data_IF_643815491674
#
_entry.id   IF_643815491674
#
_cell.length_a   1.000
_cell.length_b   1.000
_cell.length_c   1.000
_cell.angle_alpha   90.00
_cell.angle_beta   90.00
_cell.angle_gamma   90.00
#
_symmetry.space_group_name_H-M   'P 1'
#
loop_
_entity.id
_entity.type
_entity.pdbx_description
1 polymer ?
#
# COMPACT_ATOMS: atom_id res chain seq x y z
N UNK A 1 11.01 -40.20 -39.05
CA UNK A 1 11.89 -41.53 -38.45
C UNK A 1 12.72 -41.52 -39.05
N UNK A 2 14.03 -41.78 -38.24
CA UNK A 2 13.68 -42.88 -37.17
C UNK A 2 14.21 -42.13 -35.74
N UNK A 3 13.97 -42.56 -34.39
CA UNK A 3 13.71 -42.24 -33.49
C UNK A 3 14.98 -42.44 -32.12
N UNK A 4 15.03 -41.46 -31.15
CA UNK A 4 15.91 -42.08 -30.11
C UNK A 4 16.94 -40.93 -29.63
N UNK A 5 16.97 -40.16 -28.66
CA UNK A 5 17.16 -40.79 -27.27
C UNK A 5 16.44 -39.86 -26.01
N UNK A 6 15.95 -40.87 -25.18
CA UNK A 6 15.46 -40.42 -23.63
C UNK A 6 16.60 -40.39 -22.78
N UNK A 7 16.98 -39.63 -22.12
CA UNK A 7 18.21 -38.85 -20.91
C UNK A 7 17.11 -39.14 -19.90
N UNK A 8 16.66 -39.72 -18.91
CA UNK A 8 17.54 -40.13 -17.58
C UNK A 8 17.93 -39.65 -16.46
N UNK A 9 16.62 -38.93 -15.92
CA UNK A 9 16.67 -37.63 -14.53
C UNK A 9 16.83 -39.10 -13.39
N UNK A 10 17.55 -38.82 -12.48
CA UNK A 10 17.99 -39.72 -11.33
C UNK A 10 16.65 -39.48 -10.26
N UNK A 11 16.78 -40.71 -9.72
CA UNK A 11 15.59 -40.94 -8.66
C UNK A 11 14.83 -39.97 -7.42
N UNK A 12 14.01 -40.12 -7.28
CA UNK A 12 13.53 -39.40 -5.76
C UNK A 12 14.28 -40.08 -4.81
N UNK A 13 14.91 -40.01 -3.81
CA UNK A 13 14.88 -40.07 -2.42
C UNK A 13 14.16 -39.57 -1.42
N UNK A 14 12.85 -40.62 -0.90
CA UNK A 14 12.26 -40.19 0.18
C UNK A 14 12.98 -40.88 1.46
N UNK A 15 12.62 -39.50 2.34
CA UNK A 15 13.59 -40.31 3.64
C UNK A 15 12.51 -39.26 4.80
N UNK A 16 11.39 -39.47 5.47
CA UNK A 16 10.69 -39.46 6.15
C UNK A 16 11.50 -39.94 7.40
N UNK A 17 12.08 -39.45 8.74
CA UNK A 17 11.42 -40.15 10.03
C UNK A 17 12.82 -39.33 10.81
N UNK A 18 12.13 -39.06 12.33
CA UNK A 18 12.67 -38.74 13.22
C UNK A 18 12.85 -37.30 13.87
N UNK A 19 11.88 -36.76 14.16
CA UNK A 19 12.16 -35.54 15.31
C UNK A 19 11.81 -36.30 16.72
N UNK A 20 12.77 -35.89 17.60
CA UNK A 20 12.76 -36.65 18.94
C UNK A 20 11.94 -36.05 19.70
N UNK A 21 11.34 -36.32 20.56
CA UNK A 21 10.85 -36.23 21.82
C UNK A 21 11.50 -36.11 22.81
N UNK A 22 11.51 -34.60 23.50
CA UNK A 22 12.07 -34.30 24.37
C UNK A 22 11.78 -33.00 25.85
N UNK A 23 11.13 -33.67 26.69
CA UNK A 23 10.85 -33.34 28.06
C UNK A 23 10.72 -32.09 28.65
N UNK A 24 9.39 -32.04 28.88
CA UNK A 24 9.14 -31.29 30.09
C UNK A 24 10.20 -31.03 31.19
N UNK A 25 10.14 -29.64 31.66
CA UNK A 25 11.11 -29.42 32.82
C UNK A 25 10.73 -28.46 33.06
N UNK A 26 10.29 -28.09 34.81
CA UNK A 26 9.35 -27.13 35.35
C UNK A 26 9.67 -25.46 35.72
N UNK A 27 9.05 -24.50 35.57
CA UNK A 27 9.34 -23.22 36.33
C UNK A 27 8.17 -23.06 37.05
N UNK A 28 8.70 -22.18 37.66
CA UNK A 28 8.42 -22.13 39.39
C UNK A 28 6.93 -20.94 39.85
N UNK A 29 6.36 -20.98 40.54
CA UNK A 29 5.60 -19.97 41.25
C UNK A 29 6.32 -18.79 41.41
N UNK A 30 5.61 -17.53 41.01
CA UNK A 30 5.75 -16.40 42.01
C UNK A 30 4.83 -15.64 42.27
N UNK A 31 3.74 -15.90 43.04
CA UNK A 31 2.77 -14.85 43.51
C UNK A 31 3.14 -13.57 43.63
N UNK A 32 2.25 -12.26 43.21
CA UNK A 32 2.15 -11.18 43.46
C UNK A 32 0.59 -11.05 43.21
N UNK A 33 -0.11 -10.70 44.21
CA UNK A 33 -0.84 -10.05 44.02
C UNK A 33 -1.47 -8.24 43.83
N UNK A 34 -2.28 -7.57 43.66
CA UNK A 34 -2.77 -6.19 42.80
C UNK A 34 -2.22 -5.07 43.27
N UNK A 35 -2.11 -4.73 42.37
CA UNK A 35 -2.27 -2.67 42.32
C UNK A 35 -3.38 -2.17 42.22
N UNK A 36 -4.16 -1.72 42.99
CA UNK A 36 -4.98 -0.64 42.78
C UNK A 36 -5.90 -0.31 41.06
N UNK A 37 -6.95 -0.75 41.36
CA UNK A 37 -8.18 0.38 40.91
C UNK A 37 -7.42 1.93 40.27
N UNK A 38 -7.28 2.37 39.16
CA UNK A 38 -7.24 3.59 38.59
C UNK A 38 -8.88 3.81 38.55
N UNK A 39 -9.56 4.91 39.40
CA UNK A 39 -10.45 5.68 39.45
C UNK A 39 -10.90 5.94 38.03
N UNK A 40 -12.18 5.91 37.50
CA UNK A 40 -12.45 6.87 36.54
C UNK A 40 -12.78 7.75 37.23
N UNK A 41 -12.11 9.17 37.15
CA UNK A 41 -11.81 10.02 37.00
C UNK A 41 -13.04 10.24 35.94
N UNK A 42 -14.14 11.05 35.65
CA UNK A 42 -14.88 12.02 34.92
C UNK A 42 -14.39 13.15 34.72
N UNK A 43 -14.33 13.55 33.49
CA UNK A 43 -13.81 14.96 32.92
C UNK A 43 -14.62 16.18 33.90
N UNK A 44 -14.04 16.44 34.69
CA UNK A 44 -14.88 17.84 35.25
C UNK A 44 -15.53 18.80 34.31
N UNK A 45 -16.33 18.75 33.69
CA UNK A 45 -16.94 19.62 32.54
C UNK A 45 -17.13 21.28 32.99
N UNK A 46 -16.01 21.97 32.86
CA UNK A 46 -15.39 23.36 33.81
C UNK A 46 -16.16 24.02 32.51
N UNK A 47 -17.70 24.68 32.87
CA UNK A 47 -18.10 25.19 31.89
C UNK A 47 -17.35 26.48 32.25
N UNK A 48 -16.78 27.54 31.02
CA UNK A 48 -16.35 28.66 31.39
C UNK A 48 -17.06 29.46 31.98
N UNK A 49 -16.63 29.85 33.40
CA UNK A 49 -17.54 31.02 33.96
C UNK A 49 -17.13 32.11 33.37
N UNK A 50 -18.25 33.11 32.87
CA UNK A 50 -18.16 34.28 32.47
C UNK A 50 -17.64 35.23 33.24
N UNK A 51 -16.54 35.36 33.12
CA UNK A 51 -15.30 36.10 33.55
C UNK A 51 -16.04 38.03 33.67
N UNK A 52 -16.97 38.16 34.07
CA UNK A 52 -17.03 39.61 34.10
C UNK A 52 -16.19 40.65 34.40
N UNK A 53 -15.39 41.02 33.73
CA UNK A 53 -13.80 41.65 33.95
C UNK A 53 -14.23 42.97 34.80
N UNK A 54 -13.54 42.12 35.69
CA UNK A 54 -12.78 43.12 36.66
C UNK A 54 -11.70 43.70 36.02
N UNK A 55 -11.56 44.72 35.49
CA UNK A 55 -10.44 45.30 35.42
C UNK A 55 -9.28 45.61 36.60
N UNK A 56 -8.80 45.30 36.27
CA UNK A 56 -7.30 45.84 37.52
C UNK A 56 -7.07 47.17 37.52
N UNK A 57 -7.24 48.00 38.15
CA UNK A 57 -6.82 49.22 38.32
C UNK A 57 -5.69 49.66 38.59
N UNK A 58 -5.24 50.49 37.70
CA UNK A 58 -3.78 50.58 37.41
C UNK A 58 -2.27 49.69 36.73
N UNK A 59 -2.59 49.18 35.65
CA UNK A 59 -2.27 48.55 34.91
C UNK A 59 -2.29 49.29 33.36
N UNK A 60 -0.74 49.60 33.83
CA UNK A 60 0.29 50.55 32.77
C UNK A 60 -0.42 50.07 30.99
N UNK A 61 -0.92 50.97 30.23
CA UNK A 61 -1.03 50.60 28.76
C UNK A 61 -0.42 49.89 28.12
N UNK A 62 0.88 49.81 28.31
CA UNK A 62 2.11 48.92 27.68
C UNK A 62 1.78 47.47 27.94
N UNK A 63 1.47 46.93 29.23
CA UNK A 63 1.29 46.14 29.65
C UNK A 63 0.07 45.14 29.24
N UNK A 64 -0.78 45.75 29.06
CA UNK A 64 -2.68 45.57 28.58
C UNK A 64 -1.86 45.58 26.90
N UNK A 65 -1.28 46.34 26.08
CA UNK A 65 -1.03 45.72 24.54
C UNK A 65 -0.55 44.44 24.76
N UNK A 66 0.85 44.67 25.81
CA UNK A 66 1.68 43.12 25.53
C UNK A 66 0.77 41.97 26.03
N UNK A 67 -0.22 42.13 26.47
CA UNK A 67 -0.72 40.66 26.80
C UNK A 67 -2.02 40.26 25.87
N UNK A 68 -2.49 41.53 24.92
CA UNK A 68 -3.25 41.22 23.80
C UNK A 68 -2.28 40.38 22.83
N UNK A 69 -1.36 41.13 22.38
CA UNK A 69 -0.37 40.44 21.40
C UNK A 69 0.23 39.10 22.09
N UNK A 70 0.46 38.79 22.89
CA UNK A 70 0.55 37.22 23.78
C UNK A 70 -0.90 36.69 24.03
N UNK A 71 -2.02 36.76 23.34
CA UNK A 71 -3.18 36.22 23.47
C UNK A 71 -2.94 35.75 22.19
N UNK A 72 -2.56 36.79 20.76
CA UNK A 72 -3.07 36.84 19.74
C UNK A 72 -2.32 35.67 19.23
N UNK A 73 -0.80 36.19 20.14
CA UNK A 73 0.23 34.84 19.02
C UNK A 73 -0.01 33.44 19.70
N UNK A 74 -0.90 33.09 20.93
CA UNK A 74 -1.25 31.77 21.19
C UNK A 74 -2.52 31.19 20.44
N UNK A 75 -3.53 32.27 20.88
CA UNK A 75 -4.52 32.02 19.39
C UNK A 75 -4.33 31.56 18.31
N UNK A 76 -2.91 32.15 17.28
CA UNK A 76 -2.79 32.07 16.01
C UNK A 76 -1.93 30.67 15.90
N UNK A 77 -1.20 30.54 17.07
CA UNK A 77 -0.52 28.99 17.35
C UNK A 77 -1.43 27.99 17.24
N UNK A 78 -2.37 28.60 18.15
CA UNK A 78 -3.28 26.91 18.46
C UNK A 78 -4.53 27.16 17.00
N UNK A 79 -4.57 28.10 16.24
CA UNK A 79 -5.25 27.97 15.21
C UNK A 79 -4.50 27.18 14.03
N UNK A 80 -3.57 27.35 13.97
CA UNK A 80 -2.46 27.09 12.83
C UNK A 80 -2.44 25.24 13.60
N UNK A 81 -2.49 25.18 14.55
CA UNK A 81 -2.23 23.40 15.28
C UNK A 81 -3.49 22.94 15.28
N UNK A 82 -4.92 23.43 14.96
CA UNK A 82 -6.03 22.98 14.99
C UNK A 82 -5.92 22.78 13.06
N UNK A 83 -5.68 23.82 12.47
CA UNK A 83 -5.68 23.67 11.07
C UNK A 83 -5.01 21.97 10.73
N UNK A 84 -3.16 22.55 10.82
CA UNK A 84 -2.87 21.17 10.51
C UNK A 84 -3.26 19.53 10.99
N UNK A 85 -3.78 19.82 11.96
CA UNK A 85 -4.86 18.45 12.72
C UNK A 85 -5.88 18.20 11.74
N UNK A 86 -6.68 18.98 11.48
CA UNK A 86 -7.83 19.23 10.40
C UNK A 86 -7.63 18.82 9.04
N UNK A 87 -6.27 19.15 8.74
CA UNK A 87 -5.48 18.85 7.22
C UNK A 87 -5.47 17.01 7.55
N UNK A 88 -4.49 16.92 8.36
CA UNK A 88 -4.37 15.65 8.70
C UNK A 88 -4.82 14.25 8.54
N UNK A 89 -6.11 15.26 9.36
CA UNK A 89 -7.41 14.50 9.72
C UNK A 89 -8.42 14.28 8.07
N UNK A 90 -8.68 14.86 7.22
CA UNK A 90 -9.30 14.75 5.84
C UNK A 90 -8.16 14.24 4.98
N UNK A 91 -6.74 14.01 5.30
CA UNK A 91 -6.00 13.57 4.46
C UNK A 91 -5.83 11.80 5.08
N UNK A 92 -6.37 11.48 6.20
CA UNK A 92 -6.49 10.44 6.91
C UNK A 92 -7.87 9.46 6.17
N UNK A 93 -8.89 10.61 6.19
CA UNK A 93 -10.41 10.44 5.43
C UNK A 93 -10.40 10.30 4.24
N UNK A 94 -9.28 10.92 3.23
CA UNK A 94 -9.35 11.07 1.99
C UNK A 94 -8.46 9.29 1.67
N UNK A 95 -7.73 8.83 2.23
CA UNK A 95 -6.85 7.41 2.85
C UNK A 95 -7.77 6.29 2.57
N UNK A 96 -9.17 6.46 3.58
CA UNK A 96 -10.18 5.30 3.22
C UNK A 96 -11.01 5.36 2.31
N UNK A 97 -10.69 6.18 1.30
CA UNK A 97 -11.48 6.48 0.26
C UNK A 97 -11.15 5.12 -0.98
N UNK A 98 -12.26 4.25 -1.03
CA UNK A 98 -12.00 2.94 -1.91
C UNK A 98 -12.88 3.75 -3.26
N UNK A 99 -11.80 2.93 -4.48
CA UNK A 99 -12.23 3.04 -5.96
C UNK A 99 -12.39 1.89 -6.63
N UNK A 100 -13.72 1.88 -7.55
CA UNK A 100 -13.65 0.32 -8.36
C UNK A 100 -12.03 0.69 -9.49
N UNK A 101 -11.73 -0.28 -9.38
CA UNK A 101 -10.97 -1.09 -10.73
C UNK A 101 -11.34 -1.99 -11.28
N UNK A 102 -10.77 -1.84 -12.90
CA UNK A 102 -10.99 -3.21 -13.46
C UNK A 102 -10.89 -4.08 -13.63
N UNK A 103 -11.70 -5.25 -13.87
CA UNK A 103 -11.19 -6.37 -13.58
C UNK A 103 -9.86 -6.76 -13.98
N UNK A 104 -9.25 -7.67 -13.46
CA UNK A 104 -7.59 -7.67 -14.06
C UNK A 104 -7.76 -8.89 -15.14
N UNK A 105 -7.28 -8.55 -16.37
CA UNK A 105 -6.78 -9.30 -17.06
C UNK A 105 -6.89 -10.91 -16.99
N UNK A 106 -6.00 -11.13 -15.78
CA UNK A 106 -5.87 -12.57 -15.93
C UNK A 106 -7.10 -13.38 -15.32
N UNK A 107 -8.18 -12.31 -14.61
CA UNK A 107 -8.98 -13.36 -14.15
C UNK A 107 -10.30 -13.12 -15.08
N UNK A 108 -10.10 -12.31 -15.87
CA UNK A 108 -11.03 -12.30 -17.11
C UNK A 108 -10.73 -13.50 -18.36
N UNK A 109 -9.37 -13.85 -18.59
CA UNK A 109 -8.96 -14.40 -19.71
C UNK A 109 -9.21 -15.97 -18.97
N UNK A 110 -8.79 -16.28 -17.79
CA UNK A 110 -9.17 -17.57 -17.40
C UNK A 110 -11.01 -18.26 -17.10
N UNK A 111 -11.51 -16.93 -17.02
CA UNK A 111 -13.30 -17.36 -17.40
C UNK A 111 -13.21 -17.68 -18.74
N UNK A 112 -13.03 -17.11 -19.40
CA UNK A 112 -13.32 -17.09 -20.96
C UNK A 112 -12.28 -17.82 -22.23
N UNK A 113 -11.43 -18.51 -21.00
CA UNK A 113 -10.38 -19.81 -21.54
C UNK A 113 -9.42 -18.85 -22.80
N UNK A 114 -8.81 -17.79 -22.58
CA UNK A 114 -8.33 -16.87 -23.51
C UNK A 114 -6.67 -17.11 -23.59
N UNK A 115 -6.05 -17.82 -22.53
CA UNK A 115 -5.13 -18.30 -22.30
C UNK A 115 -4.04 -18.79 -23.69
N UNK A 116 -2.68 -18.67 -23.49
CA UNK A 116 -1.45 -19.09 -24.31
C UNK A 116 -1.83 -20.40 -25.43
N UNK A 117 -2.33 -21.22 -24.55
CA UNK A 117 -2.85 -22.35 -25.33
C UNK A 117 -4.01 -22.86 -25.94
N UNK A 118 -5.08 -21.53 -25.58
CA UNK A 118 -6.71 -21.78 -26.24
C UNK A 118 -6.63 -21.65 -27.06
N UNK A 119 -7.73 -23.04 -27.60
CA UNK A 119 -8.26 -22.77 -29.04
C UNK A 119 -9.66 -21.98 -29.46
N UNK A 120 -9.54 -20.79 -28.19
CA UNK A 120 -11.14 -19.65 -28.85
C UNK A 120 -10.52 -19.38 -30.39
N UNK A 121 -11.29 -19.17 -31.10
CA UNK A 121 -11.30 -18.38 -32.14
C UNK A 121 -10.75 -17.12 -32.14
N UNK A 122 -10.10 -16.22 -33.02
CA UNK A 122 -10.12 -15.22 -32.99
C UNK A 122 -10.48 -14.27 -33.35
N UNK A 123 -11.79 -14.28 -34.09
CA UNK A 123 -12.94 -13.89 -33.72
C UNK A 123 -13.91 -13.35 -32.34
N UNK A 124 -14.04 -14.90 -31.51
CA UNK A 124 -14.56 -14.51 -30.63
C UNK A 124 -13.44 -14.10 -29.38
N UNK A 125 -12.12 -13.99 -29.58
CA UNK A 125 -11.01 -13.67 -28.74
C UNK A 125 -11.14 -11.86 -28.95
N UNK A 126 -10.92 -11.29 -30.10
CA UNK A 126 -11.71 -9.82 -30.50
C UNK A 126 -12.63 -9.63 -30.04
N UNK A 127 -13.97 -10.39 -30.27
CA UNK A 127 -15.33 -9.31 -28.74
C UNK A 127 -15.40 -9.84 -27.61
N UNK A 128 -14.43 -11.11 -27.43
CA UNK A 128 -14.60 -10.93 -25.76
C UNK A 128 -12.88 -9.56 -25.05
N UNK A 129 -12.07 -9.28 -26.21
CA UNK A 129 -11.50 -8.27 -25.45
C UNK A 129 -12.13 -7.32 -25.66
N UNK A 130 -13.04 -6.69 -26.99
CA UNK A 130 -13.69 -5.51 -26.84
C UNK A 130 -14.72 -5.38 -25.48
N UNK A 131 -15.44 -6.35 -25.33
CA UNK A 131 -16.15 -6.47 -24.15
C UNK A 131 -15.69 -6.73 -22.68
N UNK A 132 -13.98 -6.66 -22.20
CA UNK A 132 -13.46 -6.71 -21.37
C UNK A 132 -13.00 -5.40 -21.12
N UNK A 133 -12.80 -4.32 -22.66
CA UNK A 133 -12.33 -3.11 -22.37
C UNK A 133 -13.87 -2.27 -21.63
N UNK A 134 -14.52 -2.41 -22.82
CA UNK A 134 -15.68 -1.86 -22.49
C UNK A 134 -16.16 -2.01 -20.33
N UNK A 135 -16.00 -3.06 -19.96
CA UNK A 135 -16.09 -3.56 -18.53
C UNK A 135 -15.09 -2.46 -17.78
N UNK A 136 -13.71 -2.97 -18.05
CA UNK A 136 -13.06 -1.71 -17.54
C UNK A 136 -13.47 -0.10 -17.41
N UNK A 137 -13.55 0.33 -18.70
CA UNK A 137 -14.05 1.64 -19.06
C UNK A 137 -15.12 1.74 -18.10
N UNK A 138 -16.31 1.13 -18.11
CA UNK A 138 -17.04 1.16 -16.85
C UNK A 138 -16.64 1.45 -15.73
N UNK A 139 -16.22 0.39 -14.72
CA UNK A 139 -15.57 0.55 -13.52
C UNK A 139 -14.16 1.20 -13.07
N UNK A 140 -13.81 1.30 -14.07
CA UNK A 140 -12.31 2.15 -14.01
C UNK A 140 -12.46 3.42 -13.04
N UNK A 141 -11.81 3.78 -11.59
CA UNK A 141 -11.84 5.18 -11.02
C UNK A 141 -13.30 5.64 -10.66
N UNK A 142 -14.39 4.33 -10.26
CA UNK A 142 -15.31 5.10 -9.81
C UNK A 142 -15.35 5.16 -8.13
N UNK A 143 -16.19 5.67 -7.25
CA UNK A 143 -16.53 5.17 -6.04
C UNK A 143 -16.89 4.09 -5.90
N UNK A 144 -16.39 2.85 -4.72
CA UNK A 144 -16.85 1.74 -4.92
C UNK A 144 -18.20 2.14 -3.89
N UNK A 145 -18.38 2.88 -3.21
CA UNK A 145 -20.25 3.04 -2.88
C UNK A 145 -20.74 2.79 -4.14
N UNK A 146 -20.93 3.21 -5.23
CA UNK A 146 -21.93 3.60 -6.16
C UNK A 146 -21.83 1.75 -6.70
N UNK A 147 -21.00 1.06 -6.16
CA UNK A 147 -21.16 -0.58 -6.97
C UNK A 147 -20.46 -2.08 -6.01
N UNK A 148 -21.39 -1.66 -5.50
CA UNK A 148 -21.04 -2.21 -3.68
C UNK A 148 -20.77 -3.75 -4.38
N UNK A 149 -21.33 -4.73 -5.13
CA UNK A 149 -21.22 -5.82 -5.84
C UNK A 149 -19.96 -6.30 -6.86
N UNK A 150 -19.36 -5.11 -7.13
CA UNK A 150 -18.29 -5.10 -7.86
C UNK A 150 -16.82 -5.34 -6.68
N UNK A 151 -16.55 -6.71 -7.06
CA UNK A 151 -15.12 -7.44 -6.13
C UNK A 151 -14.16 -6.37 -6.41
N UNK A 152 -13.52 -5.75 -7.33
CA UNK A 152 -12.41 -5.58 -7.38
C UNK A 152 -12.62 -3.66 -6.92
N UNK A 153 -11.83 -2.95 -5.43
CA UNK A 153 -11.69 -2.44 -5.30
C UNK A 153 -10.39 -2.25 -5.01
N UNK A 154 -9.87 -0.72 -4.74
CA UNK A 154 -8.84 -0.60 -4.39
C UNK A 154 -8.38 0.98 -3.31
N UNK A 155 -7.49 0.93 -2.93
CA UNK A 155 -7.26 2.76 -2.18
C UNK A 155 -7.23 3.45 -3.14
N UNK A 156 -8.12 4.90 -3.05
CA UNK A 156 -8.04 5.87 -4.11
C UNK A 156 -6.09 5.78 -3.95
N UNK A 157 -5.75 6.05 -3.38
CA UNK A 157 -4.18 6.48 -3.36
C UNK A 157 -3.37 5.66 -3.68
N UNK A 158 -3.54 3.88 -3.37
CA UNK A 158 -3.08 3.10 -4.73
C UNK A 158 -3.21 3.52 -5.93
N UNK A 159 -4.49 4.28 -6.58
CA UNK A 159 -4.72 4.32 -7.91
C UNK A 159 -4.03 5.77 -8.49
N UNK A 160 -3.87 6.16 -6.92
CA UNK A 160 -2.66 7.76 -7.76
C UNK A 160 -1.51 7.15 -7.90
N UNK A 161 -1.17 6.70 -7.21
CA UNK A 161 0.65 5.49 -7.22
C UNK A 161 0.64 4.77 -8.93
N UNK A 162 -0.35 3.82 -9.13
CA UNK A 162 -0.41 3.28 -10.23
C UNK A 162 -0.08 3.93 -11.66
N UNK A 163 -1.06 5.55 -11.55
CA UNK A 163 -0.79 6.04 -12.75
C UNK A 163 0.28 7.12 -12.47
N UNK A 164 1.14 7.32 -11.60
CA UNK A 164 2.65 7.76 -11.09
C UNK A 164 3.44 6.56 -11.86
N UNK A 165 3.45 5.11 -11.95
CA UNK A 165 3.78 3.72 -12.84
C UNK A 165 3.98 4.06 -13.48
N UNK A 166 2.38 4.58 -14.34
CA UNK A 166 2.74 4.24 -15.58
C UNK A 166 3.31 5.54 -16.52
N UNK A 167 3.12 6.41 -15.47
CA UNK A 167 4.27 7.73 -16.34
C UNK A 167 5.50 7.55 -16.23
N UNK A 168 6.38 6.57 -15.24
CA UNK A 168 7.52 6.83 -15.09
C UNK A 168 8.15 5.59 -15.97
N UNK A 169 7.13 4.78 -16.28
CA UNK A 169 7.56 3.60 -16.84
C UNK A 169 7.55 4.60 -18.44
N UNK A 170 6.36 5.19 -18.83
CA UNK A 170 6.41 5.96 -20.28
C UNK A 170 8.24 6.50 -20.43
N UNK A 171 8.20 7.37 -19.32
CA UNK A 171 9.76 7.86 -19.80
C UNK A 171 10.74 6.87 -19.44
N UNK A 172 10.63 5.53 -19.34
CA UNK A 172 11.59 4.69 -19.82
C UNK A 172 11.53 3.64 -20.39
N UNK A 173 10.34 3.87 -21.56
CA UNK A 173 9.66 3.45 -22.77
C UNK A 173 10.47 3.64 -23.80
N UNK A 174 11.90 3.13 -24.29
CA UNK A 174 12.01 3.42 -25.76
C UNK A 174 11.28 3.77 -26.98
N UNK A 175 10.55 2.35 -27.01
CA UNK A 175 9.13 2.51 -28.12
C UNK A 175 8.05 4.16 -28.07
N UNK A 176 7.93 4.46 -26.77
CA UNK A 176 7.36 5.81 -26.60
C UNK A 176 8.28 6.88 -27.39
N UNK A 177 9.71 6.63 -27.64
CA UNK A 177 10.36 7.53 -28.12
C UNK A 177 10.72 6.66 -29.54
N UNK A 178 10.20 5.88 -30.16
CA UNK A 178 11.00 5.80 -31.34
C UNK A 178 12.32 5.05 -31.39
N UNK A 179 12.94 4.93 -30.29
CA UNK A 179 14.50 4.15 -30.30
C UNK A 179 14.47 3.11 -30.01
N UNK A 180 15.54 2.14 -30.42
CA UNK A 180 16.06 0.85 -29.67
C UNK A 180 17.61 0.66 -28.92
N UNK A 181 17.41 0.42 -27.91
CA UNK A 181 18.50 0.69 -27.09
C UNK A 181 18.60 -0.75 -26.75
N UNK A 182 18.10 -1.90 -27.03
CA UNK A 182 18.13 -3.28 -26.58
C UNK A 182 16.69 -3.73 -25.91
N UNK A 183 16.97 -5.42 -26.44
CA UNK A 183 15.18 -5.86 -25.85
C UNK A 183 14.81 -5.64 -24.34
N UNK A 184 15.82 -5.84 -22.99
CA UNK A 184 16.32 -5.74 -21.95
C UNK A 184 15.77 -4.18 -21.33
N UNK A 185 15.82 -3.17 -22.18
CA UNK A 185 16.30 -1.91 -21.39
C UNK A 185 14.76 -1.32 -20.90
N UNK A 186 13.87 -1.42 -21.57
CA UNK A 186 13.04 -1.33 -20.54
C UNK A 186 12.49 -2.07 -19.42
N UNK A 187 13.16 -3.36 -19.19
CA UNK A 187 12.75 -3.91 -17.92
C UNK A 187 13.92 -3.89 -16.85
N UNK A 188 14.72 -3.00 -17.35
CA UNK A 188 15.39 -2.28 -16.53
C UNK A 188 15.07 -0.77 -15.71
N UNK A 189 14.27 -0.19 -16.48
CA UNK A 189 13.20 0.78 -16.35
C UNK A 189 12.43 0.21 -15.53
N UNK A 190 11.54 -0.82 -15.42
CA UNK A 190 10.26 -1.37 -14.76
C UNK A 190 11.40 -1.47 -13.34
N UNK A 191 12.60 -1.72 -13.11
CA UNK A 191 13.28 -2.37 -11.93
C UNK A 191 13.56 -1.31 -11.42
N UNK A 192 13.95 -0.06 -11.64
CA UNK A 192 13.96 1.20 -11.05
C UNK A 192 12.57 1.51 -10.65
N UNK A 193 11.41 1.71 -11.31
CA UNK A 193 10.49 2.12 -10.56
C UNK A 193 10.00 1.37 -9.62
N UNK A 194 10.34 -0.11 -9.44
CA UNK A 194 10.22 -0.84 -8.46
C UNK A 194 10.74 -0.35 -7.44
N UNK A 195 12.15 -0.11 -7.19
CA UNK A 195 13.20 0.20 -7.00
C UNK A 195 12.68 1.61 -5.84
N UNK A 196 12.06 2.45 -6.77
CA UNK A 196 11.90 4.08 -6.46
C UNK A 196 10.61 3.69 -5.20
N UNK A 197 9.77 2.89 -5.41
CA UNK A 197 8.49 2.56 -5.21
C UNK A 197 8.72 2.01 -3.37
N UNK A 198 9.36 0.87 -3.88
CA UNK A 198 9.86 0.06 -2.36
C UNK A 198 10.94 1.15 -1.58
N UNK A 199 11.81 2.09 -2.03
CA UNK A 199 12.57 3.16 -1.40
C UNK A 199 11.36 4.03 -0.77
N UNK A 200 10.41 4.51 -1.01
CA UNK A 200 9.07 4.88 -0.36
C UNK A 200 8.97 4.29 0.20
N UNK A 201 8.41 3.33 0.13
CA UNK A 201 7.69 2.58 1.65
C UNK A 201 8.79 2.51 2.84
N UNK A 202 9.84 2.09 2.38
CA UNK A 202 10.74 1.90 3.65
C UNK A 202 11.14 2.94 4.45
N UNK A 203 10.94 3.90 3.86
CA UNK A 203 10.85 5.81 4.05
C UNK A 203 9.69 5.94 5.23
N UNK A 204 9.15 5.15 4.67
CA UNK A 204 7.61 5.58 5.56
C UNK A 204 7.33 4.73 6.95
N UNK A 205 7.96 3.14 6.71
CA UNK A 205 8.27 2.45 7.56
C UNK A 205 9.60 3.01 8.58
N UNK A 206 9.88 3.16 8.34
CA UNK A 206 11.41 3.83 9.00
C UNK A 206 11.37 4.48 10.10
N UNK A 207 9.94 5.35 10.38
CA UNK A 207 9.55 6.53 10.61
C UNK A 207 8.58 5.99 12.35
N UNK A 208 9.18 6.72 13.71
CA UNK A 208 8.77 6.53 14.81
C UNK A 208 7.05 6.03 14.60
N UNK A 209 6.57 7.00 13.73
CA UNK A 209 5.06 7.07 13.34
C UNK A 209 4.66 6.84 12.36
N UNK A 210 5.17 5.55 11.58
CA UNK A 210 4.55 5.37 10.64
C UNK A 210 2.81 5.56 10.66
N UNK A 211 2.86 5.76 9.06
CA UNK A 211 1.36 5.92 8.85
C UNK A 211 1.14 3.82 8.11
N UNK A 212 0.17 3.64 8.24
CA UNK A 212 0.13 1.93 8.43
C UNK A 212 -0.85 2.11 7.15
N UNK A 213 -1.85 3.25 7.27
CA UNK A 213 -3.15 2.99 5.79
C UNK A 213 -2.00 3.69 4.17
N UNK A 214 -1.22 4.42 4.72
CA UNK A 214 0.30 4.41 3.63
C UNK A 214 0.97 3.66 3.52
N UNK A 215 1.06 2.91 4.11
CA UNK A 215 2.20 1.11 4.18
C UNK A 215 1.43 0.76 3.06
N UNK A 216 -0.55 0.31 3.49
CA UNK A 216 -1.45 -0.52 2.81
C UNK A 216 -1.42 0.10 1.23
N UNK A 217 -1.20 1.47 1.31
CA UNK A 217 -1.55 1.90 -0.21
C UNK A 217 -0.50 1.59 -1.29
N UNK A 218 1.00 1.47 -0.55
CA UNK A 218 2.42 1.36 -1.56
C UNK A 218 1.84 -0.08 -1.62
N UNK A 219 1.48 -1.08 -0.87
CA UNK A 219 1.42 -2.52 -1.07
C UNK A 219 0.30 -2.90 -1.87
N UNK A 220 -0.30 -2.36 -1.93
CA UNK A 220 -1.91 -2.52 -2.66
C UNK A 220 -1.15 -2.00 -4.55
N UNK A 221 -1.17 -1.04 -4.34
CA UNK A 221 -0.75 -0.30 -5.99
C UNK A 221 1.12 -1.38 -6.16
N UNK A 222 1.67 -1.55 -5.27
CA UNK A 222 2.93 -2.84 -5.54
C UNK A 222 2.01 -4.12 -6.39
N UNK A 223 1.20 -4.68 -5.59
CA UNK A 223 0.41 -5.98 -5.99
C UNK A 223 -0.31 -6.00 -7.18
N UNK A 224 -1.25 -4.89 -7.07
CA UNK A 224 -1.75 -4.61 -8.41
C UNK A 224 -0.77 -4.45 -9.74
N UNK A 225 0.24 -3.60 -9.62
CA UNK A 225 1.04 -3.64 -10.65
C UNK A 225 1.74 -5.21 -10.70
N UNK A 226 2.07 -5.96 -9.91
CA UNK A 226 2.87 -6.97 -10.01
C UNK A 226 1.53 -8.39 -10.67
N UNK A 227 0.32 -8.20 -10.58
CA UNK A 227 -0.61 -9.18 -10.65
C UNK A 227 -1.24 -8.72 -12.43
N UNK A 228 -0.19 -7.95 -13.15
CA UNK A 228 -0.21 -7.61 -14.70
C UNK A 228 -1.28 -6.83 -14.79
N UNK A 229 -1.16 -5.33 -13.89
CA UNK A 229 -2.20 -4.20 -13.96
C UNK A 229 -1.65 -3.39 -15.15
N UNK A 230 -0.43 -3.81 -15.44
CA UNK A 230 0.54 -2.88 -16.66
C UNK A 230 1.20 -3.93 -17.34
N UNK A 231 1.33 -3.85 -18.72
CA UNK A 231 1.97 -4.90 -19.61
C UNK A 231 3.46 -4.68 -19.80
N UNK A 232 3.83 -4.30 -18.84
CA UNK A 232 5.55 -3.85 -18.36
C UNK A 232 6.00 -4.96 -17.24
N UNK A 233 5.31 -5.48 -16.57
CA UNK A 233 5.60 -7.03 -16.08
C UNK A 233 6.20 -8.01 -17.17
N UNK A 234 6.03 -8.31 -18.46
CA UNK A 234 6.60 -8.72 -18.83
C UNK A 234 8.00 -8.35 -19.57
N UNK A 235 8.76 -7.12 -19.63
CA UNK A 235 9.50 -7.08 -19.85
C UNK A 235 10.55 -7.20 -18.50
N UNK A 236 9.90 -6.85 -17.34
CA UNK A 236 10.40 -6.98 -15.95
C UNK A 236 11.14 -8.92 -15.94
N UNK A 237 10.38 -9.77 -16.26
CA UNK A 237 10.73 -10.97 -15.86
C UNK A 237 11.32 -11.82 -17.60
N UNK A 238 11.54 -11.03 -18.47
CA UNK A 238 11.98 -11.48 -19.15
C UNK A 238 13.42 -10.61 -19.53
N UNK A 239 13.84 -9.67 -18.22
CA UNK A 239 15.20 -9.09 -18.42
C UNK A 239 16.05 -9.88 -17.86
N UNK A 240 17.53 -9.57 -18.81
CA UNK A 240 18.84 -11.07 -18.08
C UNK A 240 19.03 -10.91 -16.84
N UNK A 241 18.46 -9.30 -15.64
CA UNK A 241 19.24 -9.30 -14.31
C UNK A 241 18.10 -10.03 -13.70
N UNK A 242 17.81 -11.48 -13.76
CA UNK A 242 17.42 -12.13 -12.78
C UNK A 242 17.56 -12.18 -11.16
N UNK A 243 19.23 -11.85 -10.93
CA UNK A 243 19.39 -11.78 -9.86
C UNK A 243 18.64 -10.54 -8.76
N UNK A 244 18.77 -9.41 -9.91
CA UNK A 244 18.18 -8.18 -9.02
C UNK A 244 16.47 -8.49 -9.15
N UNK A 245 15.76 -9.04 -9.91
CA UNK A 245 14.44 -9.15 -10.03
C UNK A 245 14.10 -10.10 -8.60
N UNK A 246 15.09 -11.62 -8.29
CA UNK A 246 14.88 -12.28 -7.20
C UNK A 246 14.61 -11.21 -5.89
N UNK A 247 16.27 -10.56 -6.02
CA UNK A 247 16.11 -9.80 -5.00
C UNK A 247 15.01 -8.83 -4.68
N UNK A 248 14.21 -7.70 -5.91
CA UNK A 248 13.08 -7.47 -5.95
C UNK A 248 11.52 -7.77 -5.44
N UNK A 249 11.75 -9.14 -5.62
CA UNK A 249 10.34 -9.85 -4.98
C UNK A 249 10.78 -10.12 -3.25
N UNK A 250 12.11 -11.01 -3.38
CA UNK A 250 12.52 -11.20 -1.83
C UNK A 250 11.88 -9.11 -0.77
N UNK A 251 12.81 -8.67 -1.11
CA UNK A 251 12.21 -7.24 -0.43
C UNK A 251 10.38 -7.03 -0.30
N UNK A 252 9.93 -6.93 -1.43
CA UNK A 252 8.52 -6.90 -1.87
C UNK A 252 7.50 -7.84 -0.84
N UNK A 253 8.44 -9.54 -0.54
CA UNK A 253 7.60 -10.16 0.39
C UNK A 253 8.03 -9.70 1.73
N UNK A 254 9.10 -9.57 2.37
CA UNK A 254 9.39 -8.72 3.08
C UNK A 254 8.29 -7.26 3.64
N UNK A 255 8.69 -6.77 2.44
CA UNK A 255 7.57 -5.33 3.04
C UNK A 255 6.64 -5.71 3.49
N UNK A 256 5.66 -6.34 2.39
CA UNK A 256 3.94 -6.92 3.06
C UNK A 256 4.22 -7.82 4.20
N UNK A 257 4.91 -8.23 4.53
CA UNK A 257 5.11 -9.00 6.00
C UNK A 257 4.71 -8.20 7.02
N UNK A 258 5.53 -7.29 6.71
CA UNK A 258 6.61 -5.99 7.89
C UNK A 258 5.42 -5.07 8.16
N UNK A 259 4.44 -4.87 6.93
CA UNK A 259 3.40 -4.45 6.89
C UNK A 259 2.44 -4.49 7.34
N UNK A 260 1.96 -6.19 7.30
CA UNK A 260 0.80 -7.02 7.76
C UNK A 260 1.15 -6.75 9.23
N UNK A 261 2.43 -7.04 10.02
CA UNK A 261 2.59 -6.96 11.21
C UNK A 261 2.78 -5.88 12.04
N UNK A 262 2.61 -4.76 11.18
CA UNK A 262 2.47 -3.64 11.42
C UNK A 262 1.05 -2.94 12.01
N UNK A 263 -0.35 -3.43 10.95
CA UNK A 263 -1.38 -3.44 11.23
C UNK A 263 -1.49 -4.39 12.35
N UNK A 264 -1.47 -5.75 12.14
CA UNK A 264 -1.43 -6.36 13.79
C UNK A 264 -1.24 -5.46 15.26
N UNK A 265 -0.41 -4.65 15.03
CA UNK A 265 0.17 -4.16 16.45
C UNK A 265 -0.83 -2.83 16.92
N UNK A 266 -1.76 -2.49 15.34
CA UNK A 266 -2.49 -1.18 15.97
C UNK A 266 -4.18 -1.65 15.91
N UNK A 267 -4.50 -3.04 15.68
CA UNK A 267 -5.79 -3.96 15.79
C UNK A 267 -6.44 -3.89 17.02
#
# INVERSE_FOLDING_TARGET
>A
MPPARIIGGPPHNANASKAKEVQSGPASSSSREPLAEVRNGKPRSTKPAANNGHRPAGMHPDFIKMLEESRRKREAAEAVEQAAREKHERELDAEKDYVTIGRPWWDWSREHDLGFFSDTPKEKREELTREYEKQRVTYSNKPSAEFPEWKWVMSKRATLMLEDFDELLKKRDPDEYDVYFGSNFFGYGVQEVIDTHMQSFFEEYRKGNSNTLLLWSYMEAMAFFLAGGSGAMHAWYMCDDSERNFEQLLIIGVALLTMLNTFEKEI
#
